data_IF_194071292465
#
_entry.id   IF_194071292465
#
_cell.length_a   1.000
_cell.length_b   1.000
_cell.length_c   1.000
_cell.angle_alpha   90.00
_cell.angle_beta   90.00
_cell.angle_gamma   90.00
#
_symmetry.space_group_name_H-M   'P 1'
#
loop_
_entity.id
_entity.type
_entity.pdbx_description
1 polymer ?
#
# COMPACT_ATOMS: atom_id res chain seq x y z
N UNK A 1 -0.99 -4.76 4.56
CA UNK A 1 -0.57 -3.59 4.18
C UNK A 1 -0.94 -2.89 2.89
N UNK A 2 -1.75 -2.12 2.51
CA UNK A 2 -1.89 -1.20 1.52
C UNK A 2 -1.00 -0.40 0.61
N UNK A 3 -0.74 -0.56 -0.89
CA UNK A 3 -0.20 0.57 -1.19
C UNK A 3 -0.67 0.80 -2.80
N UNK A 4 0.23 1.14 -3.84
CA UNK A 4 0.17 1.79 -4.97
C UNK A 4 0.85 2.43 -5.81
N UNK A 5 0.87 3.47 -6.80
CA UNK A 5 1.67 3.95 -7.37
C UNK A 5 2.27 4.94 -6.30
N UNK A 6 1.62 5.65 -6.03
CA UNK A 6 1.66 6.51 -4.79
C UNK A 6 0.69 6.66 -3.91
N UNK A 7 0.22 7.01 -2.35
CA UNK A 7 -0.71 7.10 -1.20
C UNK A 7 -2.19 6.64 -1.82
N UNK A 8 -2.10 7.52 -2.73
CA UNK A 8 -4.43 7.77 -2.73
C UNK A 8 -4.79 7.11 -3.00
N UNK A 9 -4.50 5.54 -3.80
CA UNK A 9 -5.23 4.70 -4.36
C UNK A 9 -5.30 4.00 -3.22
N UNK A 10 -3.86 3.68 -2.08
CA UNK A 10 -3.71 2.85 -1.34
C UNK A 10 -5.02 3.76 -0.25
N UNK A 11 -4.81 4.70 -0.01
CA UNK A 11 -6.07 5.17 1.12
C UNK A 11 -7.51 4.67 0.67
N UNK A 12 -8.27 4.91 -0.29
CA UNK A 12 -9.21 4.13 -0.92
C UNK A 12 -9.38 2.75 -0.31
N UNK A 13 -8.93 2.22 -0.38
CA UNK A 13 -8.56 0.20 0.07
C UNK A 13 -8.13 0.76 1.67
N UNK A 14 -7.25 1.50 2.01
CA UNK A 14 -7.14 1.14 3.46
C UNK A 14 -8.43 1.92 3.87
N UNK A 15 -9.32 2.56 3.85
CA UNK A 15 -10.81 3.20 4.01
C UNK A 15 -11.55 1.88 4.50
N UNK A 16 -11.81 1.40 3.01
CA UNK A 16 -12.65 0.42 2.88
C UNK A 16 -12.51 -0.72 3.95
N UNK A 17 -11.29 -1.53 3.98
CA UNK A 17 -10.81 -2.38 4.92
C UNK A 17 -10.97 -2.45 6.07
N UNK A 18 -10.79 -0.93 6.43
CA UNK A 18 -10.92 -0.65 8.01
C UNK A 18 -12.04 -0.42 8.47
N UNK A 19 -13.19 0.31 7.81
CA UNK A 19 -14.26 0.61 8.49
C UNK A 19 -15.40 0.00 8.02
N UNK A 20 -15.02 -0.56 6.31
CA UNK A 20 -16.01 -1.47 6.12
C UNK A 20 -15.80 -2.72 6.19
N UNK A 21 -14.87 -3.20 6.32
CA UNK A 21 -14.65 -4.88 6.36
C UNK A 21 -14.09 -4.96 7.78
N UNK A 22 -13.77 -4.07 8.23
CA UNK A 22 -13.45 -4.38 10.53
C UNK A 22 -12.27 -4.81 10.42
N UNK A 23 -11.36 -4.91 9.14
CA UNK A 23 -9.73 -5.42 9.90
C UNK A 23 -8.71 -4.64 10.64
N UNK A 24 -8.63 -5.09 11.34
CA UNK A 24 -7.75 -4.14 12.29
C UNK A 24 -6.52 -3.68 12.28
N UNK A 25 -5.77 -4.32 11.21
CA UNK A 25 -4.34 -4.19 11.37
C UNK A 25 -3.46 -3.99 9.70
N UNK A 26 -4.86 -3.02 9.19
CA UNK A 26 -4.25 -2.66 8.12
C UNK A 26 -3.42 -1.02 8.19
N UNK A 27 -2.56 -0.98 7.27
CA UNK A 27 -1.74 0.14 7.42
C UNK A 27 -1.27 0.06 5.58
N UNK A 28 -1.28 1.72 5.52
CA UNK A 28 -0.66 2.17 4.40
C UNK A 28 0.69 2.09 4.16
N UNK A 29 1.37 1.98 3.53
CA UNK A 29 2.99 2.15 2.85
C UNK A 29 2.46 3.59 1.87
N UNK A 30 3.10 4.38 2.24
CA UNK A 30 3.40 6.08 1.65
C UNK A 30 3.66 5.81 0.52
N UNK A 31 5.05 5.42 0.50
CA UNK A 31 6.14 5.60 -0.50
C UNK A 31 5.55 4.97 -1.38
N UNK A 32 4.77 3.31 -1.32
CA UNK A 32 3.95 2.76 -2.30
C UNK A 32 5.16 2.93 -3.41
N UNK A 33 4.44 2.14 -4.61
CA UNK A 33 5.83 1.59 -6.02
C UNK A 33 6.53 2.24 -6.17
N UNK A 34 6.14 3.93 -6.28
CA UNK A 34 7.54 4.87 -6.85
C UNK A 34 8.51 4.52 -5.73
N UNK A 35 8.41 4.43 -4.36
CA UNK A 35 9.48 3.94 -3.19
C UNK A 35 10.44 2.19 -3.83
N UNK A 36 9.52 1.45 -3.51
CA UNK A 36 9.91 0.28 -3.42
C UNK A 36 10.81 0.18 -5.15
N UNK A 37 9.89 0.39 -6.12
CA UNK A 37 10.71 0.00 -7.08
C UNK A 37 11.61 0.65 -7.65
N UNK A 38 12.17 1.93 -6.89
CA UNK A 38 13.14 2.65 -7.09
C UNK A 38 14.62 2.23 -6.26
N UNK A 39 14.10 1.68 -4.96
CA UNK A 39 15.69 0.83 -4.55
C UNK A 39 16.30 -0.45 -4.86
N UNK A 40 17.64 -0.19 -5.24
CA UNK A 40 18.54 -1.15 -5.50
C UNK A 40 18.40 -2.52 -4.58
N UNK A 41 18.30 -3.48 -5.37
CA UNK A 41 18.31 -5.20 -4.87
C UNK A 41 17.21 -5.43 -4.02
N UNK A 42 15.92 -4.93 -3.94
CA UNK A 42 14.47 -5.12 -3.64
C UNK A 42 14.01 -5.98 -4.43
N UNK A 43 13.43 -6.96 -3.62
CA UNK A 43 12.75 -8.06 -4.74
C UNK A 43 11.92 -7.48 -5.56
N UNK A 44 11.29 -8.44 -6.29
CA UNK A 44 10.09 -8.00 -7.23
C UNK A 44 9.72 -9.07 -8.22
N UNK A 45 8.38 -9.41 -8.00
CA UNK A 45 7.65 -10.36 -8.76
C UNK A 45 7.23 -9.85 -10.02
N UNK A 46 7.12 -11.27 -10.88
CA UNK A 46 6.19 -10.85 -12.35
C UNK A 46 5.31 -11.27 -12.89
#
# INVERSE_FOLDING_TARGET
VAYCRLSHRATLAWFAMRHLLGYRDVKIYDGSWTEWGSIVGFPVEK
#
